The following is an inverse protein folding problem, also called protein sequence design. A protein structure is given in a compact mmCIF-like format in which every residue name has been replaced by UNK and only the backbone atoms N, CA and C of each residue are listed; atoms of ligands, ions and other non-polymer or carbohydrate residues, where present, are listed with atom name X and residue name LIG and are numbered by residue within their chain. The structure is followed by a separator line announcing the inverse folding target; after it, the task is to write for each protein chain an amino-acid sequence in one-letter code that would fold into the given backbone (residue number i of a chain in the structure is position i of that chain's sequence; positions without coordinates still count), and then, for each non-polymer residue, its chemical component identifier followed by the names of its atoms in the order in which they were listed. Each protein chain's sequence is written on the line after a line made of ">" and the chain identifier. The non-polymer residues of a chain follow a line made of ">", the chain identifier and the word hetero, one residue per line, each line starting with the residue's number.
data_IF_242960865689
#
_entry.id   IF_242960865689
#
_cell.length_a   1.000
_cell.length_b   1.000
_cell.length_c   1.000
_cell.angle_alpha   90.00
_cell.angle_beta   90.00
_cell.angle_gamma   90.00
#
_symmetry.space_group_name_H-M   'P 1'
#
loop_
_entity.id
_entity.type
_entity.pdbx_description
1 polymer ?
#
# COMPACT_ATOMS: atom_id res chain seq x y z
N UNK A 1 24.72 -7.09 18.57
CA UNK A 1 23.31 -7.37 17.79
C UNK A 1 23.43 -6.22 17.18
N UNK A 2 23.31 -6.41 15.56
CA UNK A 2 23.11 -5.65 14.91
C UNK A 2 22.18 -4.77 15.07
N UNK A 3 22.34 -3.33 14.67
CA UNK A 3 21.05 -2.20 14.58
C UNK A 3 20.37 -3.01 13.67
N UNK A 4 18.87 -2.97 14.57
CA UNK A 4 17.95 -3.51 13.15
C UNK A 4 17.19 -2.31 12.13
N UNK A 5 17.11 -2.34 11.01
CA UNK A 5 17.10 -1.62 9.85
C UNK A 5 15.39 -1.41 10.17
N UNK A 6 15.11 -0.39 11.32
CA UNK A 6 13.77 0.08 10.45
C UNK A 6 13.29 0.48 9.49
N UNK A 7 11.99 0.71 9.15
CA UNK A 7 11.75 1.52 7.78
C UNK A 7 10.94 2.56 8.43
N UNK A 8 10.88 3.66 8.18
CA UNK A 8 10.76 5.21 8.12
C UNK A 8 9.11 5.12 7.89
N UNK A 9 8.55 5.87 8.94
CA UNK A 9 6.96 5.76 8.60
C UNK A 9 6.39 7.28 8.08
N UNK A 10 5.42 7.01 7.40
CA UNK A 10 5.26 8.07 6.66
C UNK A 10 4.14 9.21 7.72
N UNK A 11 4.76 9.93 8.29
CA UNK A 11 4.53 10.84 9.12
C UNK A 11 3.16 11.89 9.18
N UNK A 12 3.18 12.50 7.78
CA UNK A 12 2.14 13.45 7.45
C UNK A 12 1.17 13.43 6.47
N UNK A 13 1.07 12.07 6.38
CA UNK A 13 -0.29 11.35 5.05
C UNK A 13 -0.72 10.03 6.18
N UNK A 14 -1.97 10.12 5.71
CA UNK A 14 -2.77 8.71 6.15
C UNK A 14 -1.66 7.62 5.07
N UNK A 15 -2.01 6.59 6.21
CA UNK A 15 -1.25 5.34 5.65
C UNK A 15 -2.05 4.74 4.40
N UNK A 16 -3.04 4.84 4.56
CA UNK A 16 -4.52 4.17 3.42
C UNK A 16 -3.96 4.90 2.09
N UNK A 17 -3.51 6.18 2.21
CA UNK A 17 -3.12 6.95 0.76
C UNK A 17 -1.62 6.64 0.71
N UNK A 18 -0.68 6.68 1.56
CA UNK A 18 0.63 6.32 1.15
C UNK A 18 0.51 4.73 0.49
N UNK A 19 0.05 4.17 1.14
CA UNK A 19 -0.52 2.62 0.95
C UNK A 19 -0.59 2.04 -0.99
N UNK A 20 -1.84 2.72 -1.23
CA UNK A 20 -2.36 2.75 -2.49
C UNK A 20 -1.84 3.22 -3.11
N UNK A 21 -0.29 4.40 -3.01
CA UNK A 21 0.15 5.31 -4.06
C UNK A 21 1.53 4.53 -4.03
N UNK A 22 1.82 3.59 -2.94
CA UNK A 22 3.36 3.53 -2.88
C UNK A 22 3.34 1.54 -3.58
N UNK A 23 2.53 1.27 -3.47
CA UNK A 23 1.99 0.22 -4.20
C UNK A 23 1.47 0.36 -5.82
N UNK A 24 1.64 1.46 -6.21
CA UNK A 24 1.43 2.10 -8.01
C UNK A 24 -0.40 1.62 -8.31
N UNK A 25 -0.97 1.67 -7.32
CA UNK A 25 -2.30 1.23 -7.95
C UNK A 25 -2.92 2.50 -7.82
N UNK A 26 -2.33 4.00 -7.08
CA UNK A 26 -3.12 5.09 -7.50
C UNK A 26 -1.81 5.84 -7.26
N UNK A 27 -2.27 7.11 -8.25
CA UNK A 27 -1.23 8.66 -7.75
C UNK A 27 -1.91 9.25 -6.73
N UNK A 28 -1.03 10.24 -6.05
CA UNK A 28 -1.36 11.25 -5.24
C UNK A 28 -2.52 12.00 -5.58
N UNK A 29 -2.24 12.59 -7.30
CA UNK A 29 -3.77 13.31 -7.75
C UNK A 29 -4.59 12.67 -7.74
N UNK A 30 -4.94 11.33 -8.59
CA UNK A 30 -5.74 10.71 -8.40
C UNK A 30 -6.72 10.35 -6.87
N UNK A 31 -6.22 10.23 -5.79
CA UNK A 31 -6.84 10.01 -4.30
C UNK A 31 -7.17 11.61 -3.80
N UNK A 32 -6.88 12.89 -4.71
CA UNK A 32 -7.25 13.92 -4.44
C UNK A 32 -8.29 14.66 -5.21
N UNK A 33 -8.37 14.05 -6.56
CA UNK A 33 -9.34 14.60 -7.69
C UNK A 33 -10.46 13.83 -8.16
N UNK A 34 -9.65 13.05 -8.17
CA UNK A 34 -10.53 11.62 -8.51
C UNK A 34 -11.34 10.86 -7.77
N UNK A 35 -10.49 9.95 -7.18
CA UNK A 35 -11.37 8.99 -6.02
C UNK A 35 -12.28 9.28 -4.94
N UNK A 36 -13.35 8.95 -4.56
CA UNK A 36 -13.59 9.26 -3.40
C UNK A 36 -12.86 8.02 -2.13
N UNK A 37 -13.16 8.18 -1.19
CA UNK A 37 -12.54 7.40 0.12
C UNK A 37 -12.98 5.78 -0.04
N UNK A 38 -14.16 5.91 -0.32
CA UNK A 38 -14.39 4.20 -0.84
C UNK A 38 -13.42 3.17 -2.00
N UNK A 39 -13.06 4.50 -2.96
CA UNK A 39 -12.58 4.03 -4.04
C UNK A 39 -10.92 3.48 -3.14
N UNK A 40 -10.98 4.45 -2.18
CA UNK A 40 -9.17 3.97 -2.09
C UNK A 40 -9.07 3.01 -1.29
N UNK A 41 -10.00 2.67 -0.03
CA UNK A 41 -10.25 1.89 0.02
C UNK A 41 -10.33 0.09 -0.74
N UNK A 42 -11.13 0.35 -1.30
CA UNK A 42 -11.23 -1.10 -2.59
C UNK A 42 -9.64 -1.31 -3.08
N UNK A 43 -8.87 -0.15 -3.69
CA UNK A 43 -7.66 -0.14 -4.13
C UNK A 43 -6.13 -0.85 -2.63
N UNK A 44 -7.10 -0.38 -1.35
CA UNK A 44 -6.01 -0.66 -0.46
C UNK A 44 -6.47 -2.39 -0.18
N UNK A 45 -7.67 -2.71 -0.21
CA UNK A 45 -8.27 -4.20 -0.31
C UNK A 45 -7.31 -4.86 -1.61
N UNK A 46 -7.24 -4.60 -2.46
CA UNK A 46 -6.15 -4.77 -3.81
C UNK A 46 -4.89 -4.84 -3.54
N UNK A 47 -4.56 -4.07 -2.68
CA UNK A 47 -3.05 -4.58 -2.77
C UNK A 47 -2.61 -4.99 -1.48
N UNK A 48 -3.72 -5.37 -0.69
CA UNK A 48 -3.42 -6.38 0.42
C UNK A 48 -3.52 -8.23 -0.17
N UNK A 49 -4.31 -8.48 -0.86
CA UNK A 49 -4.58 -9.57 -1.79
C UNK A 49 -3.18 -9.74 -2.30
N UNK A 50 -3.11 -8.62 -3.43
CA UNK A 50 -1.67 -9.09 -4.40
C UNK A 50 -0.64 -9.52 -3.12
N UNK A 51 -0.85 -8.95 -2.36
CA UNK A 51 0.22 -8.54 -1.53
C UNK A 51 0.75 -10.88 -1.15
N UNK A 52 -0.96 -11.00 -0.67
CA UNK A 52 -0.70 -12.43 -0.16
C UNK A 52 -0.80 -13.27 -1.69
N UNK A 53 -1.10 -12.85 -2.25
CA UNK A 53 -0.94 -13.60 -3.41
C UNK A 53 0.72 -14.07 -4.19
N UNK A 54 1.44 -13.07 -3.73
CA UNK A 54 2.72 -13.11 -4.05
C UNK A 54 3.29 -13.70 -2.83
N UNK A 55 3.03 -14.12 -1.88
CA UNK A 55 3.37 -14.71 -0.82
C UNK A 55 3.28 -16.10 -1.18
N UNK A 56 1.58 -16.38 -1.55
CA UNK A 56 1.66 -17.96 -1.83
C UNK A 56 2.19 -18.45 -3.14
N UNK A 57 2.46 -17.62 -3.89
CA UNK A 57 3.43 -17.81 -5.11
C UNK A 57 5.09 -17.93 -5.03
N UNK A 58 5.24 -17.10 -3.31
CA UNK A 58 6.87 -17.10 -3.50
C UNK A 58 7.05 -18.29 -2.70
N UNK A 59 6.23 -18.70 -1.77
CA UNK A 59 6.39 -19.95 -1.27
C UNK A 59 5.74 -21.36 -1.40
N UNK A 60 5.57 -21.25 -2.48
CA UNK A 60 5.20 -22.36 -3.79
C UNK A 60 6.77 -23.29 -3.95
N UNK A 61 7.54 -23.86 -2.87
CA UNK A 61 8.38 -24.80 -3.45
C UNK A 61 8.06 -25.78 -2.63
#
# INVERSE_FOLDING_TARGET
>A
MPPQKKLIEYTNISITIASVVSSKLATLYECQTVYCLEDVYDLLEIASVDNHNTKILSGGD
#
